data_IF_784026144543
#
_entry.id   IF_784026144543
#
_cell.length_a   1.000
_cell.length_b   1.000
_cell.length_c   1.000
_cell.angle_alpha   90.00
_cell.angle_beta   90.00
_cell.angle_gamma   90.00
#
_symmetry.space_group_name_H-M   'P 1'
#
loop_
_entity.id
_entity.type
_entity.pdbx_description
1 polymer ?
#
# COMPACT_ATOMS: atom_id res chain seq x y z
N UNK A 1 -25.96 8.97 -2.54
CA UNK A 1 -24.66 8.14 -3.24
C UNK A 1 -23.65 8.70 -2.23
N UNK A 2 -22.97 7.76 -2.16
CA UNK A 2 -22.18 7.86 -0.98
C UNK A 2 -20.98 8.37 -1.70
N UNK A 3 -20.21 9.28 -1.10
CA UNK A 3 -19.08 10.28 -1.72
C UNK A 3 -17.78 10.05 -1.25
N UNK A 4 -17.37 8.73 -1.07
CA UNK A 4 -16.49 7.64 -0.61
C UNK A 4 -15.09 7.72 -1.65
N UNK A 5 -14.44 7.76 -1.61
CA UNK A 5 -12.82 7.92 -2.30
C UNK A 5 -11.56 6.71 -2.31
N UNK A 6 -11.73 6.16 -2.94
CA UNK A 6 -10.23 5.23 -2.86
C UNK A 6 -8.87 6.01 -3.11
N UNK A 7 -8.21 6.05 -2.28
CA UNK A 7 -6.62 6.61 -2.47
C UNK A 7 -5.87 5.17 -3.29
N UNK A 8 -5.64 4.62 -4.24
CA UNK A 8 -4.82 3.60 -5.07
C UNK A 8 -3.58 4.43 -5.50
N UNK A 9 -2.39 2.99 -5.41
CA UNK A 9 -1.12 3.00 -5.56
C UNK A 9 -1.08 1.91 -6.67
N UNK A 10 -0.17 2.20 -7.74
CA UNK A 10 -0.08 1.06 -8.76
C UNK A 10 1.55 1.19 -9.16
N UNK A 11 2.41 0.09 -9.71
CA UNK A 11 3.27 0.63 -10.46
C UNK A 11 3.02 0.13 -12.14
N UNK A 12 3.06 1.35 -12.76
CA UNK A 12 3.16 1.60 -13.99
C UNK A 12 4.50 0.85 -14.89
N UNK A 13 4.29 -0.31 -15.50
CA UNK A 13 5.55 -1.09 -15.68
C UNK A 13 6.25 -0.35 -17.63
N UNK A 14 5.24 0.10 -18.08
CA UNK A 14 5.59 1.17 -19.00
C UNK A 14 6.63 2.06 -19.09
N UNK A 15 5.95 3.08 -17.89
CA UNK A 15 7.20 4.29 -17.13
C UNK A 15 7.91 4.16 -16.35
N UNK A 16 8.08 2.59 -16.04
CA UNK A 16 8.70 1.92 -14.75
C UNK A 16 8.67 3.32 -13.28
N UNK A 17 7.06 3.92 -13.24
CA UNK A 17 6.85 4.70 -12.21
C UNK A 17 5.69 4.13 -11.45
N UNK A 18 6.01 4.40 -9.60
CA UNK A 18 4.93 4.37 -8.88
C UNK A 18 4.37 5.35 -9.12
N UNK A 19 2.77 5.64 -10.00
CA UNK A 19 1.45 6.16 -9.35
C UNK A 19 0.45 5.98 -8.63
N UNK A 20 0.43 7.44 -7.92
CA UNK A 20 -1.27 7.36 -7.55
C UNK A 20 -2.11 7.95 -8.13
N UNK A 21 -3.45 7.44 -7.50
CA UNK A 21 -4.95 8.02 -7.92
C UNK A 21 -5.85 8.02 -7.14
N UNK A 22 -6.90 9.15 -7.24
CA UNK A 22 -7.88 9.35 -6.50
C UNK A 22 -9.04 8.70 -7.47
N UNK A 23 -9.89 8.14 -7.36
CA UNK A 23 -11.01 6.99 -7.78
C UNK A 23 -12.34 7.24 -6.70
N UNK A 24 -13.58 7.32 -7.09
CA UNK A 24 -14.64 7.02 -6.43
C UNK A 24 -14.38 5.32 -6.04
N UNK A 25 -14.75 5.32 -4.51
CA UNK A 25 -15.05 3.88 -3.80
C UNK A 25 -15.65 2.75 -4.55
N UNK A 26 -16.47 2.84 -4.99
CA UNK A 26 -17.69 2.12 -5.65
C UNK A 26 -17.67 1.57 -6.87
N UNK A 27 -16.29 2.49 -7.75
CA UNK A 27 -15.47 1.98 -8.85
C UNK A 27 -14.45 0.78 -8.66
N UNK A 28 -14.28 0.77 -7.59
CA UNK A 28 -13.22 -0.06 -7.10
C UNK A 28 -13.87 -1.29 -6.40
N UNK A 29 -14.91 -1.26 -5.37
CA UNK A 29 -15.16 -2.20 -4.09
C UNK A 29 -15.06 -3.62 -4.71
N UNK A 30 -15.20 -4.11 -5.85
CA UNK A 30 -15.21 -5.93 -5.98
C UNK A 30 -13.36 -6.00 -5.50
N UNK A 31 -13.00 -5.38 -5.83
CA UNK A 31 -11.37 -5.41 -5.59
C UNK A 31 -11.35 -5.24 -3.86
N UNK A 32 -11.95 -4.06 -3.55
CA UNK A 32 -11.65 -3.98 -1.98
C UNK A 32 -12.09 -5.13 -1.01
N UNK A 33 -13.39 -5.91 -1.72
CA UNK A 33 -14.04 -6.60 -0.77
C UNK A 33 -13.58 -8.67 -0.89
N UNK A 34 -12.20 -8.44 -1.72
CA UNK A 34 -11.40 -9.37 -1.83
C UNK A 34 -10.17 -9.26 -1.05
N UNK A 35 -10.08 -8.39 -0.60
CA UNK A 35 -8.45 -7.67 -0.36
C UNK A 35 -8.78 -7.68 1.40
N UNK A 36 -7.39 -8.20 1.60
CA UNK A 36 -7.60 -7.54 3.43
C UNK A 36 -7.24 -6.26 3.39
N UNK A 37 -8.30 -5.14 4.46
CA UNK A 37 -7.88 -3.73 4.75
C UNK A 37 -7.88 -4.12 6.14
N UNK A 38 -6.88 -2.76 6.44
CA UNK A 38 -6.13 -2.70 7.88
C UNK A 38 -6.63 -1.10 7.78
N UNK A 39 -7.06 -0.66 9.54
CA UNK A 39 -7.22 0.16 9.72
C UNK A 39 -6.43 1.28 10.31
N UNK A 40 -7.11 2.44 10.45
CA UNK A 40 -5.85 3.49 10.32
C UNK A 40 -6.27 4.29 11.98
N UNK A 41 -5.22 4.22 12.52
CA UNK A 41 -4.21 3.29 13.06
C UNK A 41 -4.31 2.06 12.70
N UNK A 42 -3.25 1.37 13.41
CA UNK A 42 -3.31 -0.11 13.28
C UNK A 42 -3.63 -0.05 14.29
N UNK A 43 -4.62 -1.34 14.68
CA UNK A 43 -5.39 -2.09 16.05
C UNK A 43 -6.48 -0.46 16.86
N UNK A 44 -7.02 0.25 15.51
CA UNK A 44 -7.84 0.81 16.33
C UNK A 44 -9.12 0.27 16.07
N UNK A 45 -9.99 0.28 16.79
CA UNK A 45 -11.95 -0.21 17.30
C UNK A 45 -11.91 0.43 15.66
N UNK A 46 -13.14 -0.14 15.26
CA UNK A 46 -14.16 0.46 14.10
C UNK A 46 -15.16 1.65 14.74
N UNK A 47 -15.18 2.89 14.12
CA UNK A 47 -15.80 4.04 14.35
C UNK A 47 -14.57 4.47 15.66
N UNK A 48 -13.63 4.22 15.66
CA UNK A 48 -12.71 4.76 16.76
C UNK A 48 -12.20 6.06 16.78
N UNK A 49 -12.46 7.28 17.79
CA UNK A 49 -11.67 8.44 17.56
C UNK A 49 -10.18 8.86 17.63
N UNK A 50 -9.66 7.83 18.08
CA UNK A 50 -7.89 7.63 18.11
C UNK A 50 -7.93 8.52 17.02
N UNK A 51 -6.84 9.50 17.68
CA UNK A 51 -6.04 10.34 16.26
C UNK A 51 -4.90 9.36 15.21
N UNK A 52 -4.94 10.52 14.27
CA UNK A 52 -3.94 9.76 12.95
C UNK A 52 -3.18 10.78 13.43
N UNK A 53 -1.96 9.81 13.81
CA UNK A 53 -0.26 10.84 13.91
C UNK A 53 0.05 10.78 12.50
N UNK A 54 0.87 11.83 12.73
CA UNK A 54 2.18 11.97 11.61
C UNK A 54 3.10 11.03 11.33
N UNK A 55 3.15 10.31 12.58
CA UNK A 55 3.54 8.70 12.46
C UNK A 55 3.24 7.43 12.11
N UNK A 56 1.88 7.47 12.09
CA UNK A 56 0.85 6.42 11.25
C UNK A 56 1.22 7.12 9.35
N UNK A 57 0.70 8.14 9.05
CA UNK A 57 0.95 8.56 8.04
C UNK A 57 2.21 8.09 7.16
N UNK A 58 3.64 8.73 8.23
CA UNK A 58 4.67 8.40 7.68
C UNK A 58 4.90 6.40 7.22
N UNK A 59 3.86 6.11 8.24
CA UNK A 59 4.26 4.15 8.40
C UNK A 59 3.36 3.73 6.72
N UNK A 60 2.26 4.26 6.58
CA UNK A 60 1.19 3.87 5.77
C UNK A 60 1.97 4.54 4.27
N UNK A 61 2.59 5.66 4.15
CA UNK A 61 3.51 6.27 3.12
C UNK A 61 4.21 5.08 2.80
N UNK A 62 5.36 4.53 4.10
CA UNK A 62 6.51 3.46 3.71
C UNK A 62 5.80 2.00 3.39
N UNK A 63 4.67 1.80 3.39
CA UNK A 63 3.95 0.83 3.17
C UNK A 63 3.39 0.71 1.88
N UNK A 64 3.03 1.81 1.48
CA UNK A 64 2.31 2.04 0.05
C UNK A 64 3.29 1.67 -1.11
N UNK A 65 4.53 2.13 -0.73
CA UNK A 65 6.16 2.35 -1.36
C UNK A 65 6.36 0.80 -1.68
N UNK A 66 6.28 -0.06 -0.63
CA UNK A 66 7.37 -1.23 0.04
C UNK A 66 6.16 -2.15 -0.69
N UNK A 67 4.82 -2.14 -0.82
CA UNK A 67 4.23 -3.46 -1.22
C UNK A 67 4.77 -3.32 -2.83
N UNK A 68 4.96 -2.62 -3.78
CA UNK A 68 5.48 -2.13 -5.15
C UNK A 68 6.70 -2.97 -5.13
N UNK A 69 7.58 -2.85 -4.10
CA UNK A 69 9.10 -3.40 -4.37
C UNK A 69 9.27 -4.85 -4.25
N UNK A 70 8.20 -5.24 -3.74
CA UNK A 70 8.33 -7.01 -3.64
C UNK A 70 8.33 -7.79 -5.34
N UNK A 71 7.25 -7.00 -6.02
CA UNK A 71 6.51 -7.45 -7.58
C UNK A 71 7.83 -7.04 -8.31
N UNK A 72 8.80 -5.44 -7.86
CA UNK A 72 9.86 -5.04 -9.06
C UNK A 72 10.83 -5.05 -8.52
N UNK A 73 11.73 -5.91 -8.46
CA UNK A 73 13.73 -5.75 -8.38
C UNK A 73 14.28 -4.34 -8.40
N UNK A 74 13.68 -3.98 -9.72
CA UNK A 74 14.06 -2.23 -10.10
C UNK A 74 13.62 -1.33 -9.28
N UNK A 75 12.77 -1.50 -8.89
CA UNK A 75 12.55 -0.45 -7.81
C UNK A 75 12.96 -0.96 -6.64
N UNK A 76 13.25 -1.80 -5.66
CA UNK A 76 14.65 -2.05 -5.13
C UNK A 76 15.54 -1.38 -4.83
N UNK A 77 16.12 -1.48 -5.49
CA UNK A 77 17.76 -0.74 -6.28
C UNK A 77 17.23 0.97 -6.32
N UNK A 78 15.93 1.63 -6.41
CA UNK A 78 15.65 2.82 -6.29
C UNK A 78 15.49 3.51 -5.10
N UNK A 79 14.83 2.66 -4.27
CA UNK A 79 14.59 2.57 -2.96
C UNK A 79 15.20 2.88 -1.71
N UNK A 80 15.48 4.08 -1.24
CA UNK A 80 16.04 4.88 -0.25
C UNK A 80 15.42 5.20 1.09
N UNK A 81 14.80 3.97 1.61
CA UNK A 81 13.87 3.94 2.77
C UNK A 81 14.33 3.69 3.94
N UNK A 82 14.44 4.58 4.70
CA UNK A 82 15.07 3.98 6.13
C UNK A 82 13.95 3.05 7.00
N UNK A 83 14.04 1.74 7.27
CA UNK A 83 13.30 1.11 7.62
C UNK A 83 14.08 0.53 8.97
N UNK A 84 13.22 0.83 10.41
CA UNK A 84 13.78 0.22 11.78
C UNK A 84 14.33 -1.11 11.81
N UNK A 85 13.91 -2.00 11.22
CA UNK A 85 14.71 -3.13 10.27
C UNK A 85 14.87 -3.78 9.27
N UNK A 86 15.96 -4.19 9.08
CA UNK A 86 16.37 -4.48 7.48
C UNK A 86 15.25 -5.40 6.81
N UNK A 87 14.84 -5.02 5.82
CA UNK A 87 13.82 -5.73 4.71
C UNK A 87 14.64 -6.85 4.60
N UNK A 88 14.60 -8.18 4.73
CA UNK A 88 15.02 -9.34 4.18
C UNK A 88 13.97 -9.69 2.69
N UNK A 89 14.63 -8.94 1.51
CA UNK A 89 14.06 -9.56 0.67
C UNK A 89 14.02 -11.06 0.39
N UNK A 90 13.45 -12.06 1.00
CA UNK A 90 13.84 -13.36 0.07
C UNK A 90 12.90 -13.32 -1.01
N UNK A 91 13.10 -14.19 -2.53
CA UNK A 91 12.76 -14.11 -3.41
C UNK A 91 11.52 -15.28 -3.62
N UNK A 92 10.31 -14.89 -3.29
CA UNK A 92 8.93 -15.59 -3.77
C UNK A 92 9.40 -16.23 -4.99
N UNK A 93 9.95 -17.84 -4.90
CA UNK A 93 9.85 -18.86 -6.07
C UNK A 93 8.39 -18.62 -6.42
N UNK A 94 8.05 -18.62 -7.93
CA UNK A 94 6.72 -18.88 -8.04
C UNK A 94 6.40 -20.00 -8.06
N UNK A 95 5.28 -20.58 -7.02
CA UNK A 95 4.65 -21.80 -7.08
C UNK A 95 4.55 -22.89 -8.49
N UNK A 96 5.76 -23.47 -9.29
CA UNK A 96 5.38 -23.54 -10.77
C UNK A 96 3.74 -24.27 -10.36
N UNK A 97 2.77 -24.23 -11.14
CA UNK A 97 1.45 -24.56 -11.39
C UNK A 97 1.70 -25.65 -12.87
#
# INVERSE_FOLDING_TARGET
MSNESAFISYYDEQTQQIKFCVVQRAHVQSAIDRALSIPVPPDAPENSDTPITDEDARKLGSMAMLCHTKAHPELRARMQVTIEAPLVWTQVKPSAK
#
